data_IF_152164429861
#
_entry.id   IF_152164429861
#
_cell.length_a   1.000
_cell.length_b   1.000
_cell.length_c   1.000
_cell.angle_alpha   90.00
_cell.angle_beta   90.00
_cell.angle_gamma   90.00
#
_symmetry.space_group_name_H-M   'P 1'
#
loop_
_entity.id
_entity.type
_entity.pdbx_description
1 polymer ?
#
# COMPACT_ATOMS: atom_id res chain seq x y z
N UNK A 1 -29.20 51.76 123.52
CA UNK A 1 -28.20 52.34 122.71
C UNK A 1 -27.39 51.07 121.86
N UNK A 2 -26.92 50.06 122.82
CA UNK A 2 -25.91 48.83 121.91
C UNK A 2 -26.95 48.05 121.15
N UNK A 3 -28.06 47.84 120.57
CA UNK A 3 -28.34 46.80 119.73
C UNK A 3 -28.52 47.53 118.65
N UNK A 4 -28.55 48.60 118.39
CA UNK A 4 -28.48 49.47 117.17
C UNK A 4 -27.18 49.31 116.60
N UNK A 5 -26.05 49.74 117.62
CA UNK A 5 -24.93 49.84 116.67
C UNK A 5 -24.49 48.32 116.08
N UNK A 6 -24.51 47.12 116.52
CA UNK A 6 -24.26 46.02 116.15
C UNK A 6 -25.25 45.20 115.23
N UNK A 7 -26.37 46.00 114.94
CA UNK A 7 -27.23 45.73 114.09
C UNK A 7 -26.54 46.66 112.58
N UNK A 8 -26.21 47.84 112.85
CA UNK A 8 -25.23 48.51 111.97
C UNK A 8 -23.91 47.71 111.55
N UNK A 9 -23.35 47.72 112.31
CA UNK A 9 -21.90 46.89 111.60
C UNK A 9 -22.12 45.43 110.90
N UNK A 10 -23.42 44.45 111.41
CA UNK A 10 -23.92 43.33 110.84
C UNK A 10 -24.14 43.44 109.10
N UNK A 11 -24.92 44.78 109.31
CA UNK A 11 -25.28 45.38 107.60
C UNK A 11 -24.01 45.69 106.84
N UNK A 12 -23.48 46.28 107.22
CA UNK A 12 -21.45 47.12 106.51
C UNK A 12 -21.32 45.59 106.41
N UNK A 13 -20.96 44.95 107.29
CA UNK A 13 -20.16 43.45 107.37
C UNK A 13 -21.31 42.52 105.76
N UNK A 14 -21.95 42.55 105.82
CA UNK A 14 -22.77 42.00 105.18
C UNK A 14 -23.08 42.82 103.39
N UNK A 15 -23.06 43.32 103.65
CA UNK A 15 -22.39 45.08 102.13
C UNK A 15 -21.35 44.72 101.65
N UNK A 16 -20.65 44.63 102.39
CA UNK A 16 -18.74 43.99 102.38
C UNK A 16 -18.54 42.87 101.06
N UNK A 17 -19.01 42.03 102.13
CA UNK A 17 -19.05 41.07 101.47
C UNK A 17 -20.03 40.64 100.44
N UNK A 18 -20.94 40.93 100.20
CA UNK A 18 -21.88 41.14 98.31
C UNK A 18 -21.02 42.00 97.58
N UNK A 19 -20.19 42.90 98.32
CA UNK A 19 -19.49 43.58 97.10
C UNK A 19 -18.21 42.96 97.12
N UNK A 20 -17.73 41.83 97.48
CA UNK A 20 -16.45 41.60 97.05
C UNK A 20 -16.51 40.16 96.01
N UNK A 21 -17.66 39.36 96.50
CA UNK A 21 -18.42 38.14 95.81
C UNK A 21 -18.53 38.74 94.29
N UNK A 22 -19.55 40.00 94.25
CA UNK A 22 -19.79 40.80 92.82
C UNK A 22 -18.38 41.09 92.08
N UNK A 23 -17.06 41.66 92.96
CA UNK A 23 -16.17 41.89 92.20
C UNK A 23 -15.34 40.73 91.61
N UNK A 24 -15.33 39.62 92.65
CA UNK A 24 -14.71 38.18 91.93
C UNK A 24 -15.52 37.98 90.49
N UNK A 25 -17.08 37.54 90.71
CA UNK A 25 -17.77 37.28 89.76
C UNK A 25 -17.38 38.33 88.66
N UNK A 26 -17.01 39.77 88.70
CA UNK A 26 -16.62 40.84 87.45
C UNK A 26 -15.60 40.30 87.21
N UNK A 27 -14.23 39.98 87.67
CA UNK A 27 -12.95 39.55 86.96
C UNK A 27 -13.22 37.85 86.36
N UNK A 28 -13.76 37.35 86.44
CA UNK A 28 -13.93 35.97 85.78
C UNK A 28 -14.50 36.40 84.74
N UNK A 29 -15.22 37.17 84.75
CA UNK A 29 -16.26 38.07 83.25
C UNK A 29 -15.21 38.74 82.34
N UNK A 30 -14.39 39.68 82.65
CA UNK A 30 -13.50 40.10 82.33
C UNK A 30 -12.46 39.58 81.50
N UNK A 31 -12.07 38.39 82.60
CA UNK A 31 -11.11 37.34 82.17
C UNK A 31 -11.83 36.51 81.04
N UNK A 32 -12.79 35.95 80.69
CA UNK A 32 -13.50 35.36 79.73
C UNK A 32 -13.88 36.16 78.30
N UNK A 33 -13.92 37.19 78.61
CA UNK A 33 -14.35 38.56 77.59
C UNK A 33 -12.81 38.55 76.73
N UNK A 34 -11.73 38.69 77.68
CA UNK A 34 -10.39 39.03 76.94
C UNK A 34 -9.98 37.86 76.32
N UNK A 35 -10.39 36.81 76.86
CA UNK A 35 -10.23 35.66 76.00
C UNK A 35 -10.66 35.55 74.63
N UNK A 36 -12.34 35.32 74.73
CA UNK A 36 -12.88 36.03 73.97
C UNK A 36 -12.41 36.60 72.62
N UNK A 37 -12.33 38.21 73.02
CA UNK A 37 -11.36 38.86 72.37
C UNK A 37 -10.39 38.46 71.12
N UNK A 38 -9.08 37.78 72.24
CA UNK A 38 -8.01 37.37 71.16
C UNK A 38 -8.37 35.87 70.72
N UNK A 39 -9.37 35.14 70.10
CA UNK A 39 -9.61 34.31 69.63
C UNK A 39 -10.39 34.80 68.17
N UNK A 40 -10.75 35.66 68.90
CA UNK A 40 -12.05 36.66 67.55
C UNK A 40 -10.75 37.51 66.68
N UNK A 41 -9.36 38.35 67.36
CA UNK A 41 -8.71 38.97 66.56
C UNK A 41 -7.85 37.87 65.70
N UNK A 42 -7.23 36.42 66.43
CA UNK A 42 -6.98 35.79 65.80
C UNK A 42 -7.57 34.81 64.57
N UNK A 43 -8.70 35.24 64.30
CA UNK A 43 -9.97 34.39 63.80
C UNK A 43 -9.55 35.41 62.67
N UNK A 44 -9.85 36.68 63.26
CA UNK A 44 -9.53 37.87 61.70
C UNK A 44 -8.32 37.85 60.76
N UNK A 45 -6.97 37.68 61.63
CA UNK A 45 -5.68 37.34 61.01
C UNK A 45 -5.96 36.79 59.92
N UNK A 46 -6.32 35.55 60.88
CA UNK A 46 -6.21 33.82 60.02
C UNK A 46 -6.85 33.94 58.17
N UNK A 47 -8.54 35.25 58.49
CA UNK A 47 -9.47 35.48 57.44
C UNK A 47 -8.70 36.06 56.69
N UNK A 48 -7.83 37.02 57.11
CA UNK A 48 -7.18 38.24 55.97
C UNK A 48 -6.05 37.52 54.94
N UNK A 49 -5.53 36.76 55.78
CA UNK A 49 -4.27 35.92 54.84
C UNK A 49 -5.12 35.25 54.06
N UNK A 50 -5.75 34.55 54.64
CA UNK A 50 -6.93 33.56 53.29
C UNK A 50 -7.24 34.56 52.75
N UNK A 51 -8.05 35.57 52.64
CA UNK A 51 -8.61 36.72 51.37
C UNK A 51 -7.43 36.64 50.78
N UNK A 52 -6.37 37.15 51.19
CA UNK A 52 -5.01 37.82 50.09
C UNK A 52 -4.49 36.35 49.49
N UNK A 53 -4.28 34.82 49.94
CA UNK A 53 -3.95 34.05 49.21
C UNK A 53 -5.51 33.70 48.15
N UNK A 54 -6.42 34.03 48.54
CA UNK A 54 -7.69 33.69 47.46
C UNK A 54 -7.62 34.38 46.28
N UNK A 55 -7.28 35.73 47.22
CA UNK A 55 -6.83 37.04 46.19
C UNK A 55 -5.86 36.58 44.62
N UNK A 56 -4.69 36.35 45.24
CA UNK A 56 -3.96 36.05 44.48
C UNK A 56 -4.24 34.90 43.33
N UNK A 57 -4.73 33.86 44.00
CA UNK A 57 -5.29 32.45 43.23
C UNK A 57 -6.23 32.98 41.80
N UNK A 58 -7.11 33.71 42.63
CA UNK A 58 -8.01 34.45 41.34
C UNK A 58 -7.35 34.70 40.04
N UNK A 59 -6.41 35.95 40.74
CA UNK A 59 -5.47 36.39 39.86
C UNK A 59 -5.15 35.79 38.57
N UNK A 60 -4.27 34.66 38.96
CA UNK A 60 -3.43 33.94 38.35
C UNK A 60 -4.52 32.73 37.27
N UNK A 61 -5.48 32.03 37.97
CA UNK A 61 -6.94 31.73 37.27
C UNK A 61 -7.35 32.24 35.60
N UNK A 62 -7.26 33.86 36.48
CA UNK A 62 -7.83 34.62 34.95
C UNK A 62 -6.63 35.07 34.06
N UNK A 63 -5.39 35.38 34.09
CA UNK A 63 -4.68 34.63 33.43
C UNK A 63 -4.16 33.83 32.75
N UNK A 64 -4.35 32.57 33.35
CA UNK A 64 -4.34 31.24 32.89
C UNK A 64 -5.75 31.14 31.31
N UNK A 65 -6.58 31.54 32.22
CA UNK A 65 -7.82 31.62 31.53
C UNK A 65 -7.29 32.73 29.57
N UNK A 66 -7.16 33.92 29.81
CA UNK A 66 -7.11 34.90 28.22
C UNK A 66 -5.99 33.97 27.60
N UNK A 67 -4.55 33.38 28.27
CA UNK A 67 -3.94 32.63 27.82
C UNK A 67 -4.20 31.74 26.86
N UNK A 68 -5.01 30.69 27.59
CA UNK A 68 -5.83 29.44 26.59
C UNK A 68 -7.16 30.38 25.86
N UNK A 69 -7.95 31.18 26.19
CA UNK A 69 -8.42 31.72 25.04
C UNK A 69 -7.86 32.42 24.15
N UNK A 70 -6.63 32.76 23.93
CA UNK A 70 -5.55 33.69 23.02
C UNK A 70 -5.14 32.12 22.13
N UNK A 71 -4.98 31.13 22.65
CA UNK A 71 -4.12 30.31 21.89
C UNK A 71 -5.73 29.72 21.02
N UNK A 72 -6.79 29.39 21.63
CA UNK A 72 -7.45 28.76 20.88
C UNK A 72 -7.86 29.69 19.79
N UNK A 73 -7.87 31.00 19.92
CA UNK A 73 -7.97 31.82 18.77
C UNK A 73 -7.27 31.84 17.76
N UNK A 74 -5.80 31.28 18.22
CA UNK A 74 -4.80 31.41 17.12
C UNK A 74 -5.01 30.41 16.52
N UNK A 75 -5.19 28.91 17.07
CA UNK A 75 -5.21 27.72 16.16
C UNK A 75 -6.92 28.11 15.32
N UNK A 76 -7.78 28.26 15.93
CA UNK A 76 -8.94 28.64 15.15
C UNK A 76 -8.74 29.27 13.48
N UNK A 77 -7.86 30.72 13.58
CA UNK A 77 -7.21 31.20 13.01
C UNK A 77 -6.37 30.33 11.91
N UNK A 78 -5.26 29.42 12.38
CA UNK A 78 -4.65 28.43 11.34
C UNK A 78 -5.59 27.75 10.75
N UNK A 79 -6.96 27.10 11.22
CA UNK A 79 -7.52 26.29 10.75
C UNK A 79 -8.09 26.90 9.41
N UNK A 80 -8.54 28.16 9.80
CA UNK A 80 -9.04 29.06 8.66
C UNK A 80 -8.42 29.34 7.33
N UNK A 81 -6.81 29.76 7.74
CA UNK A 81 -6.47 29.72 6.55
C UNK A 81 -5.99 28.56 5.72
N UNK A 82 -5.70 27.37 6.91
CA UNK A 82 -5.54 26.24 6.07
C UNK A 82 -6.43 25.66 4.79
N UNK A 83 -7.65 25.56 5.52
CA UNK A 83 -9.13 25.66 4.81
C UNK A 83 -9.19 26.26 3.53
N UNK A 84 -8.63 27.86 3.47
CA UNK A 84 -9.02 28.97 2.20
C UNK A 84 -7.75 28.04 1.26
N UNK A 85 -6.65 27.84 1.64
CA UNK A 85 -5.40 26.91 0.83
C UNK A 85 -5.76 26.07 0.14
N UNK A 86 -6.84 25.14 1.12
CA UNK A 86 -7.06 23.76 0.73
C UNK A 86 -8.47 23.96 -0.64
N UNK A 87 -9.18 24.94 -0.54
CA UNK A 87 -10.41 25.49 -1.36
C UNK A 87 -9.59 25.69 -2.84
N UNK A 88 -8.57 26.26 -2.84
CA UNK A 88 -7.49 27.42 -3.57
C UNK A 88 -6.83 26.11 -4.86
N UNK A 89 -6.26 25.13 -4.04
CA UNK A 89 -5.76 23.65 -4.06
C UNK A 89 -6.40 22.65 -4.98
N UNK A 90 -8.07 22.41 -4.30
CA UNK A 90 -9.09 22.08 -5.18
C UNK A 90 -9.66 22.86 -6.65
N UNK A 91 -9.62 24.11 -6.34
CA UNK A 91 -10.39 25.08 -7.47
C UNK A 91 -9.43 24.52 -8.86
N UNK A 92 -8.00 24.88 -8.50
CA UNK A 92 -6.85 24.70 -9.49
C UNK A 92 -6.80 23.64 -10.24
N UNK A 93 -6.99 22.32 -9.13
CA UNK A 93 -7.41 20.66 -10.03
C UNK A 93 -8.48 20.44 -10.16
N UNK A 94 -9.52 20.72 -10.39
CA UNK A 94 -10.33 21.38 -10.77
C UNK A 94 -10.43 21.20 -12.08
N UNK A 95 -9.89 22.47 -12.76
CA UNK A 95 -9.59 23.41 -13.84
C UNK A 95 -8.73 22.44 -14.66
N UNK A 96 -8.02 21.76 -14.02
CA UNK A 96 -7.21 20.96 -14.60
C UNK A 96 -7.24 19.42 -15.11
N UNK A 97 -8.48 19.44 -14.11
CA UNK A 97 -9.50 17.79 -14.74
C UNK A 97 -10.50 18.41 -16.14
N UNK A 98 -10.90 19.55 -15.50
CA UNK A 98 -11.71 19.71 -17.06
C UNK A 98 -11.17 19.81 -17.94
N UNK A 99 -9.82 20.23 -18.46
CA UNK A 99 -8.70 20.61 -19.27
C UNK A 99 -8.43 18.65 -19.88
N UNK A 100 -7.96 17.92 -18.79
CA UNK A 100 -8.17 16.14 -19.52
C UNK A 100 -9.15 15.85 -19.71
N UNK A 101 -9.93 16.41 -19.09
CA UNK A 101 -11.26 15.56 -19.58
C UNK A 101 -11.63 15.90 -21.40
N UNK A 102 -11.33 17.24 -21.79
CA UNK A 102 -12.05 17.82 -23.06
C UNK A 102 -10.93 17.26 -24.09
N UNK A 103 -9.72 16.88 -23.29
CA UNK A 103 -8.43 16.11 -24.04
C UNK A 103 -8.82 15.04 -24.65
N UNK A 104 -9.32 14.22 -23.32
CA UNK A 104 -9.60 12.76 -23.45
C UNK A 104 -10.65 12.84 -24.48
N UNK A 105 -11.69 13.21 -24.33
CA UNK A 105 -13.08 13.48 -25.58
C UNK A 105 -12.47 13.62 -27.08
N UNK A 106 -11.92 14.53 -26.82
CA UNK A 106 -10.99 14.86 -28.32
C UNK A 106 -10.32 14.03 -29.17
N UNK A 107 -9.13 13.58 -28.22
CA UNK A 107 -8.87 12.00 -28.75
C UNK A 107 -9.40 10.94 -29.00
N UNK A 108 -10.54 10.40 -27.94
CA UNK A 108 -11.49 9.83 -28.44
C UNK A 108 -11.89 9.38 -29.40
N UNK A 109 -13.04 10.79 -29.97
CA UNK A 109 -13.42 11.09 -31.44
C UNK A 109 -12.67 11.02 -32.57
N UNK A 110 -11.48 11.10 -32.56
CA UNK A 110 -10.44 11.03 -33.56
C UNK A 110 -9.88 9.71 -33.45
N UNK A 111 -9.63 8.93 -32.66
CA UNK A 111 -9.47 7.59 -32.81
C UNK A 111 -10.57 6.47 -33.82
N UNK A 112 -11.93 6.99 -33.16
CA UNK A 112 -13.30 6.70 -33.61
C UNK A 112 -12.99 6.67 -34.80
N UNK A 113 -13.03 8.00 -35.44
CA UNK A 113 -12.62 8.24 -36.61
C UNK A 113 -11.55 7.56 -37.91
N UNK A 114 -10.63 7.52 -37.07
CA UNK A 114 -9.36 6.69 -37.74
C UNK A 114 -9.39 5.22 -37.78
N UNK A 115 -10.42 3.97 -36.83
CA UNK A 115 -10.78 2.98 -36.74
C UNK A 115 -11.90 2.41 -37.91
N UNK A 116 -12.83 3.87 -38.15
CA UNK A 116 -13.80 3.93 -38.93
C UNK A 116 -13.42 4.02 -40.49
N UNK A 117 -12.62 4.88 -40.44
CA UNK A 117 -11.60 4.73 -42.07
C UNK A 117 -10.94 3.43 -42.42
N UNK A 118 -9.70 2.91 -41.39
CA UNK A 118 -9.21 1.44 -41.62
C UNK A 118 -10.34 0.48 -41.68
N UNK A 119 -11.31 0.29 -41.18
CA UNK A 119 -12.49 -0.60 -41.21
C UNK A 119 -12.79 -0.78 -42.64
N UNK A 120 -13.33 0.85 -43.48
CA UNK A 120 -13.72 0.62 -44.61
C UNK A 120 -12.45 0.12 -45.52
N UNK A 121 -11.47 0.79 -45.51
CA UNK A 121 -9.84 0.50 -46.20
C UNK A 121 -9.73 -1.18 -46.27
N UNK A 122 -9.93 -1.89 -44.87
CA UNK A 122 -9.64 -3.52 -44.78
C UNK A 122 -10.67 -3.96 -45.31
N UNK A 123 -12.16 -3.53 -45.49
CA UNK A 123 -12.96 -4.14 -46.39
C UNK A 123 -12.99 -3.79 -47.77
N UNK A 124 -12.58 -2.85 -48.81
CA UNK A 124 -12.16 -2.71 -49.65
C UNK A 124 -10.97 -4.07 -50.06
N UNK A 125 -10.01 -3.82 -49.68
CA UNK A 125 -8.58 -4.61 -49.76
C UNK A 125 -9.17 -6.34 -49.35
N UNK A 126 -10.13 -6.18 -48.48
CA UNK A 126 -10.55 -8.13 -48.49
C UNK A 126 -11.51 -8.15 -49.89
N UNK A 127 -12.24 -7.16 -50.47
CA UNK A 127 -13.04 -7.61 -51.98
C UNK A 127 -12.01 -7.37 -52.57
N UNK A 128 -10.77 -6.70 -52.92
CA UNK A 128 -9.70 -7.37 -53.98
C UNK A 128 -8.90 -8.70 -53.40
N UNK A 129 -9.15 -8.99 -52.76
CA UNK A 129 -8.17 -10.48 -52.17
C UNK A 129 -8.92 -11.45 -52.96
N UNK A 130 -10.38 -11.18 -52.64
CA UNK A 130 -11.54 -12.52 -53.49
C UNK A 130 -11.16 -12.25 -55.05
N UNK A 131 -11.30 -10.93 -55.28
CA UNK A 131 -11.25 -11.27 -56.67
C UNK A 131 -9.65 -11.68 -57.35
N UNK A 132 -8.53 -11.23 -56.77
CA UNK A 132 -7.20 -12.06 -57.53
C UNK A 132 -7.62 -12.99 -56.87
N UNK A 133 -8.24 -14.04 -56.04
CA UNK A 133 -8.08 -15.52 -55.60
C UNK A 133 -8.89 -16.07 -56.63
N UNK A 134 -10.08 -15.68 -57.29
CA UNK A 134 -10.75 -16.08 -58.41
C UNK A 134 -10.05 -15.74 -59.54
N UNK A 135 -9.17 -14.71 -59.95
CA UNK A 135 -8.26 -14.95 -61.02
C UNK A 135 -7.14 -15.87 -61.14
N UNK A 136 -6.57 -15.91 -59.52
CA UNK A 136 -5.30 -17.43 -59.50
C UNK A 136 -5.99 -18.55 -59.59
N UNK A 137 -7.14 -18.61 -59.06
CA UNK A 137 -8.04 -19.95 -59.58
C UNK A 137 -8.04 -20.74 -61.04
N UNK A 138 -8.45 -19.52 -61.52
CA UNK A 138 -8.76 -19.51 -63.25
C UNK A 138 -7.72 -20.00 -64.11
N UNK A 139 -6.59 -19.05 -63.56
CA UNK A 139 -4.89 -19.26 -64.32
C UNK A 139 -4.74 -20.56 -63.96
N UNK A 140 -5.13 -21.15 -62.46
CA UNK A 140 -4.12 -22.12 -62.19
C UNK A 140 -5.17 -23.67 -63.16
N UNK A 141 -6.52 -23.39 -62.95
CA UNK A 141 -7.06 -24.29 -64.13
C UNK A 141 -6.70 -24.24 -65.83
N UNK A 142 -6.13 -23.18 -65.97
CA UNK A 142 -5.47 -23.21 -67.74
C UNK A 142 -3.75 -23.88 -67.70
N UNK A 143 -3.35 -23.53 -66.54
CA UNK A 143 -1.96 -24.32 -66.17
C UNK A 143 -2.06 -25.89 -65.99
N UNK A 144 -3.12 -26.03 -65.62
CA UNK A 144 -2.99 -27.80 -65.33
C UNK A 144 -3.46 -27.98 -66.74
N UNK A 145 -4.42 -27.33 -67.23
CA UNK A 145 -4.89 -28.02 -68.75
C UNK A 145 -3.67 -27.65 -69.75
N UNK A 146 -2.59 -27.18 -69.56
CA UNK A 146 -1.18 -26.87 -70.34
C UNK A 146 -0.25 -27.97 -69.93
N UNK A 147 -0.14 -28.11 -68.99
CA UNK A 147 0.55 -29.26 -68.48
C UNK A 147 0.45 -30.71 -68.16
N UNK A 148 -1.08 -30.81 -68.57
CA UNK A 148 -1.82 -31.82 -69.48
C UNK A 148 -1.22 -32.08 -70.88
N UNK A 149 -1.00 -31.14 -71.43
CA UNK A 149 -0.60 -31.08 -72.70
C UNK A 149 1.11 -31.14 -72.64
N UNK A 150 1.65 -31.24 -71.94
CA UNK A 150 3.56 -31.04 -71.90
C UNK A 150 3.59 -31.97 -70.95
N UNK A 151 3.21 -33.58 -70.50
CA UNK A 151 3.63 -34.60 -70.24
C UNK A 151 4.40 -35.45 -71.81
N UNK A 152 5.59 -35.02 -71.60
CA UNK A 152 6.87 -35.57 -71.61
C UNK A 152 8.08 -35.15 -71.59
N UNK A 153 8.23 -35.96 -70.23
CA UNK A 153 9.79 -35.57 -69.39
C UNK A 153 10.11 -34.30 -68.70
N UNK A 154 9.58 -34.48 -67.34
CA UNK A 154 11.03 -34.98 -66.38
C UNK A 154 10.80 -34.73 -64.92
N UNK A 155 11.45 -35.61 -64.32
CA UNK A 155 11.21 -35.21 -62.98
C UNK A 155 11.69 -34.55 -62.01
N UNK A 156 11.13 -34.34 -61.37
CA UNK A 156 11.98 -32.77 -60.56
C UNK A 156 11.46 -33.10 -59.15
N UNK A 157 12.78 -32.95 -58.35
CA UNK A 157 13.04 -33.48 -56.72
C UNK A 157 12.93 -32.27 -55.71
N UNK A 158 11.10 -32.95 -55.12
CA UNK A 158 10.67 -32.24 -54.41
C UNK A 158 11.77 -31.87 -52.86
N UNK A 159 12.21 -30.58 -53.12
CA UNK A 159 12.19 -29.69 -52.06
C UNK A 159 11.75 -30.05 -50.47
N UNK A 160 11.45 -30.98 -49.78
CA UNK A 160 10.80 -30.82 -48.29
C UNK A 160 11.37 -29.82 -47.68
N UNK A 161 10.59 -28.76 -47.08
CA UNK A 161 11.08 -27.90 -46.37
C UNK A 161 10.32 -28.70 -44.86
N UNK A 162 11.08 -29.40 -44.04
CA UNK A 162 10.64 -29.90 -42.79
C UNK A 162 10.89 -28.61 -41.51
N UNK A 163 9.93 -27.54 -41.49
CA UNK A 163 9.62 -26.85 -40.60
C UNK A 163 9.77 -27.58 -39.72
N UNK A 164 10.89 -27.74 -38.55
CA UNK A 164 11.12 -28.80 -37.09
C UNK A 164 10.03 -27.67 -36.00
N UNK A 165 9.31 -27.71 -35.59
CA UNK A 165 8.49 -26.69 -34.65
C UNK A 165 9.06 -27.21 -33.12
N UNK A 166 10.25 -26.69 -32.54
CA UNK A 166 10.94 -26.91 -31.25
C UNK A 166 10.53 -26.15 -30.14
N UNK A 167 9.69 -25.92 -28.86
CA UNK A 167 9.88 -25.51 -27.90
C UNK A 167 8.80 -26.07 -27.09
N UNK A 168 7.82 -26.38 -27.12
CA UNK A 168 6.66 -26.71 -26.46
C UNK A 168 7.48 -28.22 -25.37
N UNK A 169 7.74 -29.06 -26.31
CA UNK A 169 7.73 -30.90 -25.93
C UNK A 169 8.84 -30.94 -24.70
N UNK A 170 9.36 -29.60 -24.22
CA UNK A 170 10.41 -29.41 -23.07
C UNK A 170 9.29 -29.43 -21.60
N UNK A 171 8.25 -28.95 -21.81
CA UNK A 171 6.88 -28.68 -20.84
C UNK A 171 6.30 -29.72 -20.91
N UNK A 172 6.07 -30.60 -21.95
CA UNK A 172 5.26 -31.82 -21.86
C UNK A 172 5.30 -32.45 -20.77
N UNK A 173 6.43 -32.45 -19.74
CA UNK A 173 6.95 -33.76 -19.26
C UNK A 173 5.93 -33.44 -17.72
N UNK A 174 5.23 -32.47 -17.63
CA UNK A 174 4.99 -31.38 -16.39
C UNK A 174 3.81 -33.13 -16.25
N UNK A 175 3.84 -34.07 -14.85
CA UNK A 175 3.24 -34.64 -14.66
C UNK A 175 2.35 -34.47 -13.06
N UNK A 176 0.84 -34.40 -13.08
CA UNK A 176 0.38 -34.42 -12.08
C UNK A 176 0.23 -33.03 -11.60
N UNK A 177 0.23 -31.74 -12.41
CA UNK A 177 -0.25 -30.24 -12.35
C UNK A 177 -1.11 -30.21 -12.73
N UNK A 178 -1.99 -28.75 -11.93
CA UNK A 178 -3.19 -28.34 -12.93
C UNK A 178 -2.65 -27.07 -13.86
N UNK A 179 -2.72 -27.08 -14.86
CA UNK A 179 -2.63 -25.65 -15.72
C UNK A 179 -3.44 -25.13 -15.97
N UNK A 180 -3.29 -23.75 -15.51
CA UNK A 180 -4.45 -23.00 -15.82
C UNK A 180 -3.86 -21.92 -17.85
N UNK A 181 -2.33 -21.60 -17.67
CA UNK A 181 -2.18 -21.82 -19.43
C UNK A 181 -0.96 -21.93 -19.78
N UNK A 182 -0.82 -21.98 -21.22
CA UNK A 182 0.86 -22.39 -21.36
C UNK A 182 0.93 -21.31 -22.70
N UNK A 183 1.59 -20.73 -23.06
CA UNK A 183 2.28 -19.53 -23.84
C UNK A 183 3.85 -19.57 -24.23
N UNK A 184 3.93 -19.35 -25.39
CA UNK A 184 5.12 -19.34 -26.24
C UNK A 184 5.25 -18.00 -26.70
N UNK A 185 6.51 -17.12 -25.70
CA UNK A 185 7.11 -15.83 -26.41
C UNK A 185 8.07 -15.80 -27.00
N UNK A 186 8.15 -14.93 -28.27
CA UNK A 186 9.33 -15.12 -29.14
C UNK A 186 10.50 -13.86 -28.28
N UNK A 187 11.73 -14.24 -28.15
CA UNK A 187 12.74 -13.12 -27.62
C UNK A 187 13.67 -13.31 -28.55
N UNK A 188 13.43 -11.89 -29.26
CA UNK A 188 14.47 -11.30 -30.52
C UNK A 188 15.58 -10.80 -29.66
N UNK A 189 17.03 -11.10 -30.52
CA UNK A 189 18.52 -10.25 -30.22
C UNK A 189 18.07 -8.99 -29.98
N UNK A 190 19.29 -8.40 -29.71
CA UNK A 190 19.80 -6.95 -29.84
C UNK A 190 18.73 -6.02 -28.80
N UNK A 191 17.43 -6.78 -28.37
CA UNK A 191 16.39 -5.77 -28.35
C UNK A 191 16.01 -6.02 -26.59
N UNK A 192 15.84 -4.97 -25.63
CA UNK A 192 15.34 -5.41 -24.39
C UNK A 192 14.40 -5.58 -24.15
N UNK A 193 13.94 -6.28 -23.99
CA UNK A 193 12.30 -6.87 -24.15
C UNK A 193 11.64 -7.01 -22.41
N UNK A 194 10.37 -6.00 -22.35
CA UNK A 194 9.77 -6.65 -21.16
C UNK A 194 8.71 -7.43 -21.61
N UNK A 195 8.61 -9.08 -21.38
CA UNK A 195 7.22 -9.50 -21.73
C UNK A 195 6.26 -9.47 -20.54
N UNK A 196 5.15 -8.79 -20.63
CA UNK A 196 4.35 -9.33 -19.74
C UNK A 196 3.22 -10.08 -19.55
N UNK A 197 2.88 -10.87 -19.11
CA UNK A 197 1.85 -11.22 -18.60
C UNK A 197 0.82 -11.23 -17.37
N UNK A 198 0.50 -10.05 -17.35
CA UNK A 198 -0.61 -9.57 -16.19
C UNK A 198 -1.34 -10.50 -15.66
N UNK A 199 -2.25 -11.15 -16.48
CA UNK A 199 -3.12 -11.98 -16.26
C UNK A 199 -2.64 -13.17 -15.34
N UNK A 200 -1.70 -13.46 -15.28
CA UNK A 200 -0.99 -14.84 -14.42
C UNK A 200 0.07 -14.28 -13.69
N UNK A 201 0.23 -12.77 -13.36
CA UNK A 201 1.28 -12.35 -12.50
C UNK A 201 2.89 -12.17 -12.92
N UNK A 202 3.21 -12.57 -14.04
CA UNK A 202 4.86 -12.99 -14.48
C UNK A 202 4.85 -11.86 -14.92
N UNK A 203 6.02 -11.33 -15.03
CA UNK A 203 6.61 -10.45 -15.99
C UNK A 203 8.36 -10.90 -16.40
N UNK A 204 8.61 -11.36 -17.59
CA UNK A 204 9.99 -11.39 -18.23
C UNK A 204 10.72 -10.68 -19.02
N UNK A 205 11.54 -10.31 -18.28
CA UNK A 205 12.98 -9.11 -18.09
C UNK A 205 13.95 -10.01 -19.12
N UNK A 206 14.43 -8.98 -20.48
CA UNK A 206 15.66 -9.73 -21.11
C UNK A 206 16.42 -8.20 -21.11
N UNK A 207 17.40 -8.64 -20.53
CA UNK A 207 18.67 -7.39 -21.00
C UNK A 207 19.16 -6.92 -22.68
N UNK A 208 19.69 -6.06 -22.51
CA UNK A 208 20.37 -6.02 -24.25
C UNK A 208 21.22 -6.53 -24.41
N UNK A 209 22.10 -7.54 -25.22
CA UNK A 209 22.43 -7.89 -25.65
C UNK A 209 22.87 -9.40 -25.09
N UNK A 210 21.79 -10.24 -24.49
CA UNK A 210 21.33 -10.93 -24.11
C UNK A 210 21.15 -12.81 -25.03
N UNK A 211 21.44 -11.93 -26.34
CA UNK A 211 21.69 -12.54 -27.69
C UNK A 211 22.07 -11.91 -28.38
N UNK A 212 22.51 -12.60 -29.82
CA UNK A 212 22.82 -12.05 -31.02
C UNK A 212 21.82 -11.07 -31.55
N UNK A 213 22.23 -10.26 -32.25
CA UNK A 213 20.82 -9.34 -32.95
C UNK A 213 20.52 -10.27 -34.12
N UNK A 214 21.12 -11.89 -34.95
CA UNK A 214 20.55 -12.63 -35.33
C UNK A 214 19.31 -13.58 -34.99
N UNK A 215 19.83 -13.96 -33.86
CA UNK A 215 18.98 -15.07 -32.65
C UNK A 215 17.70 -14.53 -32.58
N UNK A 216 16.70 -15.27 -32.36
CA UNK A 216 15.76 -15.43 -31.36
C UNK A 216 15.78 -16.66 -30.69
N UNK A 217 15.18 -16.83 -29.82
CA UNK A 217 14.79 -17.28 -28.47
C UNK A 217 13.04 -17.82 -28.28
N UNK A 218 13.09 -18.94 -27.96
CA UNK A 218 11.65 -19.01 -27.55
C UNK A 218 11.74 -19.51 -26.01
N UNK A 219 10.63 -18.47 -25.10
CA UNK A 219 10.56 -19.15 -23.71
C UNK A 219 9.06 -19.47 -23.75
N UNK A 220 8.88 -20.49 -23.02
CA UNK A 220 7.86 -21.41 -23.14
C UNK A 220 7.47 -21.72 -21.39
N UNK A 221 6.54 -20.51 -21.17
CA UNK A 221 5.80 -20.47 -19.66
C UNK A 221 4.38 -21.42 -19.90
N UNK A 222 4.39 -22.01 -18.47
CA UNK A 222 3.36 -22.18 -18.13
C UNK A 222 2.81 -22.11 -16.86
N UNK A 223 1.64 -21.53 -16.63
CA UNK A 223 1.32 -21.01 -14.88
C UNK A 223 0.43 -22.05 -14.25
N UNK A 224 0.60 -22.87 -13.13
CA UNK A 224 -0.01 -23.84 -12.53
C UNK A 224 -0.67 -22.97 -11.30
N UNK A 225 -1.74 -24.24 -11.17
CA UNK A 225 -2.73 -23.54 -10.08
C UNK A 225 -2.37 -24.25 -9.24
N UNK A 226 -2.32 -25.58 -9.49
CA UNK A 226 -2.38 -26.48 -8.30
C UNK A 226 -0.76 -27.95 -8.69
N UNK A 227 -0.41 -28.64 -8.15
CA UNK A 227 0.28 -30.25 -8.29
C UNK A 227 0.74 -30.54 -6.88
N UNK A 228 1.63 -31.47 -7.06
CA UNK A 228 2.15 -32.00 -6.03
C UNK A 228 3.29 -31.24 -5.99
N UNK A 229 3.04 -30.29 -5.08
CA UNK A 229 4.39 -29.36 -4.65
C UNK A 229 4.67 -29.81 -3.28
N UNK A 230 6.14 -29.68 -3.26
CA UNK A 230 6.57 -29.96 -1.78
C UNK A 230 7.50 -28.94 -1.25
N UNK A 231 7.40 -27.50 -0.49
CA UNK A 231 7.93 -26.81 -0.43
C UNK A 231 8.72 -26.58 1.20
N UNK A 232 9.60 -26.09 1.04
CA UNK A 232 10.84 -26.41 2.51
C UNK A 232 10.00 -26.06 3.81
N UNK A 233 10.24 -26.39 4.81
CA UNK A 233 9.48 -26.25 5.51
C UNK A 233 9.53 -25.24 6.44
N UNK A 234 8.75 -24.52 7.31
CA UNK A 234 8.19 -23.37 7.78
C UNK A 234 8.28 -22.40 6.38
N UNK A 235 7.42 -22.88 5.62
CA UNK A 235 7.43 -21.66 4.24
C UNK A 235 5.83 -21.73 3.62
N UNK A 236 5.45 -21.05 3.57
CA UNK A 236 3.96 -20.53 2.62
C UNK A 236 4.19 -19.82 1.29
N UNK A 237 3.50 -20.69 0.54
CA UNK A 237 3.36 -20.43 -1.08
C UNK A 237 2.43 -18.97 -0.93
N UNK A 238 3.02 -17.61 -1.65
CA UNK A 238 2.34 -16.57 -1.76
C UNK A 238 2.48 -16.02 -3.11
N UNK A 239 2.64 -17.07 -3.83
CA UNK A 239 2.42 -16.48 -5.27
C UNK A 239 2.02 -17.54 -6.14
N UNK A 240 1.64 -17.43 -7.33
CA UNK A 240 2.00 -18.78 -8.39
C UNK A 240 2.90 -19.23 -8.65
N UNK A 241 2.84 -20.39 -9.09
CA UNK A 241 3.91 -21.51 -9.64
C UNK A 241 4.20 -21.35 -10.88
N UNK A 242 5.39 -21.30 -11.80
CA UNK A 242 5.70 -21.26 -12.92
C UNK A 242 6.74 -22.37 -13.75
N UNK A 243 6.50 -23.21 -14.43
CA UNK A 243 7.19 -23.48 -15.26
C UNK A 243 7.75 -22.43 -16.48
N UNK A 244 9.14 -22.37 -16.20
CA UNK A 244 10.07 -21.94 -17.56
C UNK A 244 10.64 -22.50 -17.97
N UNK A 245 10.83 -22.38 -19.74
CA UNK A 245 11.87 -23.44 -20.20
C UNK A 245 12.43 -22.41 -21.52
N UNK A 246 13.71 -22.66 -21.66
CA UNK A 246 14.37 -21.47 -22.73
C UNK A 246 14.45 -22.73 -24.04
N UNK A 247 14.37 -22.51 -25.48
CA UNK A 247 14.79 -23.32 -26.31
C UNK A 247 16.37 -23.13 -26.61
N UNK A 248 17.04 -22.37 -25.92
CA UNK A 248 18.48 -22.11 -25.81
C UNK A 248 19.05 -20.93 -24.90
N UNK A 249 20.31 -21.22 -24.61
CA UNK A 249 20.59 -20.77 -23.25
C UNK A 249 20.86 -19.65 -23.64
N UNK A 250 21.05 -17.94 -22.92
CA UNK A 250 21.14 -16.70 -23.02
C UNK A 250 22.60 -16.10 -22.13
N UNK A 251 23.13 -15.28 -23.20
CA UNK A 251 24.56 -14.82 -22.69
C UNK A 251 24.46 -14.25 -21.71
N UNK A 252 23.44 -13.58 -21.13
CA UNK A 252 23.09 -12.39 -19.78
C UNK A 252 21.62 -13.07 -18.85
N UNK A 253 21.89 -12.97 -17.81
CA UNK A 253 20.69 -13.94 -17.24
C UNK A 253 19.07 -13.39 -17.35
N UNK A 254 17.94 -13.87 -17.36
CA UNK A 254 17.17 -13.57 -17.52
C UNK A 254 16.21 -12.85 -16.23
N UNK A 255 15.57 -11.89 -16.30
CA UNK A 255 14.87 -11.23 -14.96
C UNK A 255 13.32 -11.52 -14.90
N UNK A 256 13.42 -12.88 -14.37
CA UNK A 256 11.47 -13.24 -13.74
C UNK A 256 11.60 -12.04 -12.63
N UNK A 257 10.05 -11.43 -13.28
CA UNK A 257 9.04 -10.23 -11.90
C UNK A 257 7.78 -11.85 -12.02
N UNK A 258 7.86 -12.28 -10.55
CA UNK A 258 6.33 -12.98 -10.18
C UNK A 258 6.13 -12.46 -9.10
N UNK A 259 4.84 -11.80 -9.54
CA UNK A 259 3.46 -11.20 -8.36
C UNK A 259 3.57 -12.18 -7.37
N UNK A 260 3.07 -11.39 -6.00
CA UNK A 260 3.02 -11.94 -4.44
C UNK A 260 1.80 -11.41 -4.00
N UNK A 261 1.08 -12.34 -2.81
CA UNK A 261 -0.23 -11.37 -2.52
C UNK A 261 0.23 -10.91 -1.10
N UNK A 262 1.18 -10.56 -0.82
CA UNK A 262 1.52 -9.69 0.54
C UNK A 262 1.54 -8.28 0.59
N UNK A 263 0.99 -7.87 1.21
CA UNK A 263 0.78 -6.21 1.32
C UNK A 263 2.04 -5.94 1.52
N UNK A 264 3.28 -5.58 1.51
CA UNK A 264 4.66 -5.03 1.91
C UNK A 264 4.53 -3.60 2.41
N UNK A 265 3.70 -2.95 2.32
CA UNK A 265 3.33 -1.54 1.98
C UNK A 265 2.83 -1.26 3.83
N UNK A 266 1.92 -2.06 4.64
CA UNK A 266 2.05 -1.70 5.93
C UNK A 266 2.52 -2.64 6.08
N UNK A 267 3.71 -3.51 6.03
CA UNK A 267 4.69 -4.42 6.71
C UNK A 267 5.81 -4.68 5.99
N UNK A 268 6.59 -3.27 5.88
CA UNK A 268 7.47 -3.54 5.12
C UNK A 268 8.99 -4.75 5.34
N UNK A 269 8.73 -4.53 6.54
CA UNK A 269 9.99 -5.88 7.66
C UNK A 269 9.57 -7.12 7.19
N UNK A 270 8.73 -7.59 6.42
CA UNK A 270 8.01 -9.19 5.65
C UNK A 270 9.00 -9.14 4.63
N UNK A 271 9.36 -8.12 3.90
CA UNK A 271 10.18 -8.30 2.62
C UNK A 271 11.46 -8.96 2.89
N UNK A 272 12.25 -9.23 3.64
CA UNK A 272 12.85 -10.25 4.49
C UNK A 272 13.31 -11.66 4.90
N UNK A 273 11.75 -11.80 4.81
CA UNK A 273 11.28 -13.11 5.09
C UNK A 273 10.95 -13.86 3.71
N UNK A 274 10.78 -12.85 2.55
CA UNK A 274 10.31 -13.82 0.93
C UNK A 274 11.12 -14.34 0.61
N UNK A 275 11.25 -15.43 -0.12
CA UNK A 275 12.64 -16.25 -0.57
C UNK A 275 12.02 -16.63 -1.82
N UNK A 276 12.44 -16.68 -3.16
CA UNK A 276 12.39 -17.44 -4.13
C UNK A 276 12.67 -18.87 -3.85
N UNK A 277 12.04 -19.75 -4.23
CA UNK A 277 11.94 -21.46 -4.88
C UNK A 277 11.84 -21.71 -5.91
N UNK A 278 12.55 -23.25 -6.20
CA UNK A 278 12.77 -23.24 -7.54
C UNK A 278 12.84 -25.15 -7.15
N UNK A 279 12.09 -26.22 -8.21
CA UNK A 279 11.97 -27.23 -8.88
C UNK A 279 12.42 -27.87 -10.05
N UNK A 280 13.65 -28.53 -10.36
CA UNK A 280 13.90 -29.10 -11.60
C UNK A 280 12.64 -29.94 -11.90
N UNK A 281 12.76 -29.51 -13.64
CA UNK A 281 11.72 -30.42 -14.21
C UNK A 281 12.04 -31.57 -14.90
N UNK A 282 13.47 -31.81 -14.65
CA UNK A 282 13.86 -33.00 -15.19
C UNK A 282 13.93 -34.28 -14.81
N UNK A 283 13.45 -34.62 -13.81
CA UNK A 283 12.72 -35.65 -12.70
C UNK A 283 11.54 -35.92 -12.50
N UNK A 284 10.91 -36.51 -13.30
CA UNK A 284 9.78 -37.16 -13.00
C UNK A 284 9.41 -37.84 -11.43
N UNK A 285 9.91 -37.40 -10.69
CA UNK A 285 9.74 -37.41 -8.99
C UNK A 285 9.09 -36.93 -8.58
N UNK A 286 7.20 -37.43 -8.62
CA UNK A 286 6.54 -36.03 -7.88
C UNK A 286 6.77 -36.72 -6.07
N UNK A 287 6.41 -36.04 -4.74
CA UNK A 287 6.03 -34.30 -5.42
C UNK A 287 7.31 -33.61 -5.81
N UNK A 288 6.93 -32.75 -6.73
CA UNK A 288 8.41 -31.70 -6.84
C UNK A 288 8.63 -30.96 -6.09
N UNK A 289 10.13 -31.16 -5.35
CA UNK A 289 10.69 -31.11 -4.14
C UNK A 289 11.48 -29.49 -4.42
N UNK A 290 10.68 -28.18 -4.28
CA UNK A 290 11.29 -27.14 -4.31
C UNK A 290 12.45 -26.90 -2.95
N UNK A 291 13.09 -26.05 -3.70
CA UNK A 291 14.79 -25.65 -2.57
C UNK A 291 14.79 -24.10 -3.17
N UNK A 292 14.95 -23.59 -1.87
CA UNK A 292 15.17 -22.31 -0.93
C UNK A 292 16.66 -21.61 -2.61
N UNK A 293 16.36 -20.34 -3.25
CA UNK A 293 17.26 -20.04 -4.27
C UNK A 293 17.93 -18.56 -3.59
N UNK A 294 18.89 -18.43 -3.29
CA UNK A 294 19.62 -17.31 -3.06
C UNK A 294 19.58 -16.15 -4.08
N UNK A 295 18.97 -14.99 -3.73
CA UNK A 295 19.04 -13.69 -4.61
C UNK A 295 17.83 -13.47 -4.44
N UNK A 296 17.46 -12.25 -5.56
CA UNK A 296 16.37 -11.87 -5.79
C UNK A 296 16.05 -10.54 -5.04
N UNK A 297 15.27 -9.81 -5.19
CA UNK A 297 14.81 -8.60 -4.56
C UNK A 297 13.46 -8.41 -4.03
N UNK A 298 12.63 -7.55 -3.03
CA UNK A 298 11.60 -8.00 -2.87
C UNK A 298 11.39 -6.09 -2.57
N UNK A 299 10.67 -5.76 -3.20
CA UNK A 299 10.74 -3.80 -2.63
C UNK A 299 9.47 -3.57 -1.57
N UNK A 300 9.66 -3.04 -1.13
CA UNK A 300 8.47 -2.67 -0.19
C UNK A 300 7.55 -1.91 -0.28
N UNK A 301 7.46 -1.40 -1.91
CA UNK A 301 6.58 -0.31 -2.68
C UNK A 301 5.75 -1.49 -3.90
N UNK A 302 6.18 -2.79 -4.09
CA UNK A 302 5.84 -3.64 -5.40
C UNK A 302 5.27 -4.48 -4.68
N UNK A 303 4.66 -5.17 -5.26
CA UNK A 303 3.84 -6.66 -5.28
C UNK A 303 4.26 -7.47 -6.15
N UNK A 304 5.88 -7.58 -7.04
CA UNK A 304 6.35 -7.90 -7.54
C UNK A 304 7.94 -8.47 -6.93
N UNK A 305 8.34 -9.50 -6.34
CA UNK A 305 9.85 -10.16 -6.38
C UNK A 305 10.34 -9.90 -7.57
N UNK A 306 11.52 -9.79 -7.83
CA UNK A 306 12.14 -10.13 -8.75
C UNK A 306 13.59 -11.11 -8.65
N UNK A 307 14.24 -11.90 -9.57
CA UNK A 307 15.12 -12.73 -9.51
C UNK A 307 15.43 -12.18 -11.10
N UNK A 308 17.30 -13.17 -11.19
CA UNK A 308 18.29 -13.12 -12.07
C UNK A 308 18.48 -14.36 -12.46
N UNK A 309 18.25 -14.67 -13.43
CA UNK A 309 18.42 -16.09 -13.97
C UNK A 309 19.01 -16.82 -14.90
N UNK A 310 20.28 -17.73 -14.70
CA UNK A 310 21.14 -18.18 -15.86
C UNK A 310 20.38 -19.63 -16.38
N UNK A 311 20.30 -20.33 -15.58
CA UNK A 311 19.83 -21.48 -15.59
C UNK A 311 18.42 -21.70 -15.07
N UNK A 312 17.63 -21.91 -16.31
CA UNK A 312 15.85 -22.29 -16.23
C UNK A 312 16.66 -24.13 -15.84
N UNK A 313 16.03 -24.76 -14.96
CA UNK A 313 15.78 -25.98 -14.91
C UNK A 313 15.23 -26.44 -16.09
N UNK A 314 16.10 -27.46 -16.65
CA UNK A 314 16.06 -28.49 -17.42
C UNK A 314 15.50 -29.59 -16.45
#
# INVERSE_FOLDING_TARGET
>A
MQCKFVLATNIIFFCILLIIEYYEKLKVKVAEILEEKTQVEEKKRIINEDYEKLKVKVANLTELLEEKEEQYLKEKQIIIDDNQNLKNDISEKDKAIAKLISQVEEQSQNEKQIMTDLRAKVSENKLYATKLMKEKSQLQERVTSLEEQSIKETSSIGLQFNYLIPSMDKLDCLSDVQVAERNLFLIQGDKPQLINWEKYGLRIGVQKESLLSSETVEAAVVALVGGQFQFPPNTVLVSAVYAVSLSKPLLKRLILEIQHCLDLTGQPALNCHLKFAIAPVSTPSLPYQFSIVEGGEFKPDSWYGSIQRKEFCL
#
